data_IF_263325329919
#
_entry.id   IF_263325329919
#
_cell.length_a   1.000
_cell.length_b   1.000
_cell.length_c   1.000
_cell.angle_alpha   90.00
_cell.angle_beta   90.00
_cell.angle_gamma   90.00
#
_symmetry.space_group_name_H-M   'P 1'
#
loop_
_entity.id
_entity.type
_entity.pdbx_description
1 polymer ?
#
# COMPACT_ATOMS: atom_id res chain seq x y z
N UNK A 1 31.10 9.40 3.15
CA UNK A 1 30.90 8.84 1.93
C UNK A 1 30.09 10.07 1.53
N UNK A 2 30.23 10.50 0.28
CA UNK A 2 29.58 11.41 -0.61
C UNK A 2 28.57 10.91 -1.26
N UNK A 3 27.64 10.75 -1.46
CA UNK A 3 26.22 10.46 -2.05
C UNK A 3 26.35 10.77 -3.24
N UNK A 4 26.37 11.93 -3.67
CA UNK A 4 26.40 12.86 -5.25
C UNK A 4 27.64 11.61 -5.70
N UNK A 5 28.67 11.49 -5.44
CA UNK A 5 29.58 10.83 -6.00
C UNK A 5 29.27 9.12 -6.39
N UNK A 6 28.56 8.66 -5.59
CA UNK A 6 27.80 7.19 -6.05
C UNK A 6 27.19 6.83 -7.48
N UNK A 7 26.53 7.95 -7.98
CA UNK A 7 25.97 8.17 -9.03
C UNK A 7 26.05 8.51 -10.61
N UNK A 8 27.74 9.47 -10.10
CA UNK A 8 28.22 9.98 -10.95
C UNK A 8 28.56 9.07 -12.54
N UNK A 9 28.77 8.01 -12.16
CA UNK A 9 29.23 6.98 -13.06
C UNK A 9 27.91 6.12 -13.76
N UNK A 10 27.29 6.10 -13.33
CA UNK A 10 26.03 5.47 -13.83
C UNK A 10 24.82 5.92 -15.20
N UNK A 11 24.69 5.85 -16.23
CA UNK A 11 24.59 6.04 -17.07
C UNK A 11 23.05 5.15 -17.58
N UNK A 12 22.96 4.13 -16.96
CA UNK A 12 21.50 3.68 -16.56
C UNK A 12 20.59 4.73 -16.55
N UNK A 13 19.11 4.42 -17.14
CA UNK A 13 18.11 5.72 -16.87
C UNK A 13 17.52 5.41 -15.85
N UNK A 14 17.58 3.89 -15.00
CA UNK A 14 16.81 3.81 -13.84
C UNK A 14 18.03 3.45 -13.09
N UNK A 15 18.50 3.59 -11.66
CA UNK A 15 18.83 2.99 -10.77
C UNK A 15 18.84 3.20 -9.20
N UNK A 16 18.54 2.02 -8.64
CA UNK A 16 18.24 2.26 -7.40
C UNK A 16 19.36 1.38 -6.10
N UNK A 17 19.67 2.21 -5.53
CA UNK A 17 20.88 1.01 -4.50
C UNK A 17 20.61 2.01 -3.02
N UNK A 18 20.60 0.91 -1.66
CA UNK A 18 20.23 1.07 -0.66
C UNK A 18 22.07 1.89 -0.19
N UNK A 19 22.12 3.11 0.36
CA UNK A 19 23.49 3.52 0.29
C UNK A 19 23.72 3.53 2.13
N UNK A 20 23.00 3.04 2.99
CA UNK A 20 22.61 3.15 4.53
C UNK A 20 21.41 2.47 5.04
N UNK A 21 21.73 1.67 6.21
CA UNK A 21 20.56 1.36 6.69
C UNK A 21 20.60 1.90 8.61
N UNK A 22 19.25 2.11 8.79
CA UNK A 22 19.19 2.61 10.54
C UNK A 22 18.13 2.13 10.65
N UNK A 23 18.21 0.92 11.86
CA UNK A 23 16.91 0.69 12.31
C UNK A 23 16.79 -0.63 11.42
N UNK A 24 15.06 -0.61 11.16
CA UNK A 24 14.18 -0.73 10.01
C UNK A 24 14.11 -0.20 8.72
N UNK A 25 14.98 1.07 8.70
CA UNK A 25 14.60 1.84 7.42
C UNK A 25 16.07 1.74 6.59
N UNK A 26 15.58 2.24 5.57
CA UNK A 26 17.35 2.25 4.63
C UNK A 26 16.82 3.70 4.19
N UNK A 27 18.01 4.52 3.22
CA UNK A 27 18.50 5.13 2.72
C UNK A 27 19.11 4.79 1.26
N UNK A 28 18.10 5.13 0.35
CA UNK A 28 18.96 4.68 -1.18
C UNK A 28 18.86 6.09 -1.94
N UNK A 29 19.96 5.72 -2.67
CA UNK A 29 20.35 6.60 -3.70
C UNK A 29 19.83 6.14 -5.13
N UNK A 30 19.16 7.02 -6.14
CA UNK A 30 18.28 6.65 -7.09
C UNK A 30 18.70 7.64 -8.18
N UNK A 31 18.91 7.01 -9.11
CA UNK A 31 18.97 7.66 -10.63
C UNK A 31 18.06 7.47 -11.63
N UNK A 32 16.96 8.64 -11.97
CA UNK A 32 15.48 8.11 -12.60
C UNK A 32 15.47 9.00 -13.87
N UNK A 33 15.35 8.60 -14.97
CA UNK A 33 15.05 9.52 -16.36
C UNK A 33 13.97 8.37 -16.95
N UNK A 34 12.47 9.32 -16.98
CA UNK A 34 11.62 8.76 -17.78
C UNK A 34 10.37 8.09 -16.58
N UNK A 35 9.63 7.56 -16.72
CA UNK A 35 8.53 7.09 -15.86
C UNK A 35 8.55 5.74 -15.24
N UNK A 36 7.95 5.61 -13.94
CA UNK A 36 7.86 4.88 -13.03
C UNK A 36 6.50 4.06 -13.10
N UNK A 37 6.10 3.09 -12.74
CA UNK A 37 4.58 2.46 -12.71
C UNK A 37 4.35 3.21 -11.38
N UNK A 38 2.96 3.17 -11.48
CA UNK A 38 1.90 3.57 -10.20
C UNK A 38 1.80 2.47 -9.28
N UNK A 39 2.19 3.32 -7.91
CA UNK A 39 2.09 2.07 -7.10
C UNK A 39 1.68 2.97 -5.57
N UNK A 40 1.83 2.52 -4.12
CA UNK A 40 1.31 2.96 -3.22
C UNK A 40 2.25 1.50 -1.98
N UNK A 41 2.83 1.83 -0.89
CA UNK A 41 3.32 1.73 0.16
C UNK A 41 2.22 1.58 0.92
N UNK A 42 1.63 0.00 1.03
CA UNK A 42 0.85 -0.30 2.34
C UNK A 42 1.67 0.12 4.10
N UNK A 43 2.62 0.20 3.91
CA UNK A 43 3.21 -0.11 5.52
C UNK A 43 4.15 1.02 5.98
N UNK A 44 4.62 1.78 4.58
CA UNK A 44 5.92 2.85 5.35
C UNK A 44 5.41 3.41 4.28
N UNK A 45 5.75 4.83 4.74
CA UNK A 45 5.71 6.33 4.18
C UNK A 45 7.06 6.09 3.40
N UNK A 46 7.08 7.05 2.66
CA UNK A 46 8.47 7.28 1.43
C UNK A 46 8.88 8.88 1.22
N UNK A 47 10.12 9.05 1.46
CA UNK A 47 10.58 10.29 1.36
C UNK A 47 11.92 10.34 0.84
N UNK A 48 11.29 11.52 0.05
CA UNK A 48 12.06 12.25 -1.57
C UNK A 48 13.14 13.43 -1.03
N UNK A 49 14.05 13.25 -1.09
CA UNK A 49 15.00 14.28 -1.34
C UNK A 49 15.83 14.41 -3.20
N UNK A 50 15.71 15.62 -3.70
CA UNK A 50 16.50 15.93 -4.81
C UNK A 50 17.75 16.51 -4.73
N UNK A 51 18.87 15.71 -5.47
CA UNK A 51 20.36 16.32 -5.53
C UNK A 51 20.41 17.30 -6.95
N UNK A 52 19.94 16.54 -7.95
CA UNK A 52 20.32 16.57 -9.10
C UNK A 52 18.86 16.31 -10.08
N UNK A 53 18.45 17.43 -11.09
CA UNK A 53 17.63 17.38 -12.09
C UNK A 53 16.40 17.82 -11.34
N UNK A 54 15.36 17.25 -11.57
CA UNK A 54 13.49 17.37 -11.18
C UNK A 54 12.66 16.13 -11.19
N UNK A 55 12.39 16.06 -10.27
CA UNK A 55 11.81 14.85 -9.76
C UNK A 55 10.13 15.55 -9.65
N UNK A 56 9.33 14.85 -10.49
CA UNK A 56 7.70 14.59 -10.50
C UNK A 56 7.13 14.01 -10.39
N UNK A 57 6.45 14.28 -9.20
CA UNK A 57 5.66 13.03 -8.55
C UNK A 57 4.03 13.14 -8.43
N UNK A 58 3.86 12.30 -9.57
CA UNK A 58 1.90 11.84 -9.31
C UNK A 58 1.43 11.83 -8.81
N UNK A 59 0.30 12.51 -7.92
CA UNK A 59 -0.92 11.59 -7.78
C UNK A 59 -2.29 11.23 -8.18
N UNK A 60 -2.95 10.06 -7.83
CA UNK A 60 -3.87 10.16 -8.40
C UNK A 60 -4.61 10.95 -7.78
N UNK A 61 -5.24 11.62 -6.67
CA UNK A 61 -6.20 12.13 -5.91
C UNK A 61 -5.67 13.63 -6.12
N UNK A 62 -4.77 14.89 -6.36
CA UNK A 62 -4.52 15.50 -6.43
C UNK A 62 -3.26 16.52 -6.88
N UNK A 63 -2.92 15.59 -8.08
CA UNK A 63 -2.17 15.83 -9.63
C UNK A 63 -0.44 16.14 -9.13
N UNK A 64 0.39 16.97 -9.86
CA UNK A 64 1.72 16.44 -10.23
C UNK A 64 2.64 17.31 -9.08
N UNK A 65 3.34 16.84 -8.00
CA UNK A 65 4.31 17.94 -7.03
C UNK A 65 5.37 18.00 -7.98
N UNK A 66 6.41 19.18 -7.80
CA UNK A 66 7.77 19.16 -8.41
C UNK A 66 9.10 19.61 -7.70
N UNK A 67 9.85 18.68 -7.20
CA UNK A 67 10.74 18.28 -6.28
C UNK A 67 12.17 18.87 -6.95
N UNK A 68 12.63 19.89 -6.52
CA UNK A 68 13.79 20.46 -7.58
C UNK A 68 14.94 20.25 -5.93
N UNK A 69 15.93 20.58 -6.74
CA UNK A 69 17.23 20.05 -5.65
C UNK A 69 17.42 21.09 -4.19
N UNK A 70 17.72 20.05 -3.06
CA UNK A 70 17.34 20.43 -1.90
C UNK A 70 16.37 20.50 -1.30
N UNK A 71 15.17 20.48 -2.27
CA UNK A 71 13.63 20.09 -1.53
C UNK A 71 13.29 18.92 -1.06
N UNK A 72 12.41 18.70 -0.44
CA UNK A 72 12.06 17.13 0.08
C UNK A 72 10.08 17.18 0.27
N UNK A 73 9.42 15.87 -0.65
CA UNK A 73 8.46 15.30 -0.43
C UNK A 73 8.22 14.33 0.22
N UNK A 74 7.48 14.09 1.47
CA UNK A 74 6.96 13.02 2.21
C UNK A 74 5.57 12.68 0.99
N UNK A 75 5.88 11.03 1.02
CA UNK A 75 4.77 10.29 0.50
C UNK A 75 4.17 10.05 1.76
N UNK A 76 2.73 9.74 2.27
CA UNK A 76 2.12 9.46 3.01
C UNK A 76 2.29 7.79 2.46
N UNK A 77 2.08 6.72 3.66
CA UNK A 77 1.89 5.46 3.25
C UNK A 77 0.05 4.93 3.05
N UNK A 78 -0.30 4.41 1.72
CA UNK A 78 -1.16 4.04 0.78
C UNK A 78 -1.35 5.15 0.18
N UNK A 79 -0.70 6.63 -0.42
CA UNK A 79 -0.97 7.33 -0.78
C UNK A 79 -0.67 6.62 -2.76
N UNK A 80 -1.22 6.71 -3.67
CA UNK A 80 -1.17 5.93 -5.06
C UNK A 80 -0.86 7.21 -5.41
N UNK A 81 0.64 6.98 -5.67
CA UNK A 81 1.58 7.64 -6.81
C UNK A 81 2.32 7.17 -7.60
N UNK A 82 3.66 8.39 -8.54
CA UNK A 82 4.22 7.33 -9.54
C UNK A 82 5.17 8.54 -9.31
N UNK A 83 6.54 8.46 -9.31
CA UNK A 83 7.38 8.67 -9.72
C UNK A 83 7.84 9.30 -11.33
N UNK A 84 8.48 10.42 -11.78
CA UNK A 84 8.77 10.64 -12.94
C UNK A 84 9.76 11.76 -13.59
N UNK A 85 10.74 11.74 -14.14
CA UNK A 85 11.76 12.72 -14.70
C UNK A 85 11.98 13.06 -15.99
N UNK A 86 12.05 14.16 -16.64
CA UNK A 86 11.99 14.13 -18.32
C UNK A 86 13.58 14.79 -18.16
N UNK A 87 14.29 14.57 -17.49
CA UNK A 87 16.10 14.79 -17.30
C UNK A 87 16.20 13.56 -16.67
N UNK A 88 17.79 13.01 -16.75
CA UNK A 88 18.49 12.37 -15.48
C UNK A 88 18.41 13.19 -14.05
N UNK A 89 17.76 12.74 -13.40
CA UNK A 89 17.49 13.61 -11.96
C UNK A 89 17.81 12.11 -10.73
N UNK A 90 18.72 12.90 -10.18
CA UNK A 90 19.50 12.14 -8.75
C UNK A 90 18.58 12.49 -7.52
N UNK A 91 17.87 11.43 -6.41
CA UNK A 91 17.65 11.88 -5.34
C UNK A 91 17.62 11.03 -4.40
N UNK A 92 17.77 10.98 -3.34
CA UNK A 92 17.37 9.89 -2.08
C UNK A 92 16.01 9.67 -1.91
N UNK A 93 15.98 8.47 -1.32
CA UNK A 93 14.64 7.97 -1.27
C UNK A 93 14.86 7.12 0.51
N UNK A 94 14.01 7.63 1.22
CA UNK A 94 13.89 6.74 2.58
C UNK A 94 12.86 6.14 3.17
N UNK A 95 12.32 5.19 3.61
CA UNK A 95 11.33 3.98 3.74
C UNK A 95 11.74 3.25 4.69
N UNK A 96 11.10 2.31 5.22
CA UNK A 96 11.36 1.08 5.49
C UNK A 96 12.25 -0.10 4.59
N UNK A 97 13.09 -1.01 5.27
CA UNK A 97 13.88 -1.61 4.43
C UNK A 97 12.71 -2.32 4.13
N UNK A 98 12.03 -3.27 4.48
CA UNK A 98 11.35 -3.87 4.18
C UNK A 98 9.49 -3.35 3.87
N UNK A 99 9.77 -2.12 3.24
CA UNK A 99 8.47 -1.65 2.31
C UNK A 99 8.22 -2.63 1.57
N UNK A 100 7.03 -3.06 1.52
CA UNK A 100 5.44 -3.32 0.76
C UNK A 100 5.38 -2.68 -0.38
N UNK A 101 5.57 -2.59 -1.86
CA UNK A 101 4.86 -2.03 -2.83
C UNK A 101 3.57 -2.67 -3.62
N UNK A 102 2.59 -2.44 -3.48
CA UNK A 102 1.38 -2.61 -4.22
C UNK A 102 1.17 -2.03 -5.80
N UNK A 103 1.54 -2.44 -6.58
CA UNK A 103 1.16 -1.88 -8.54
C UNK A 103 0.12 -1.50 -8.48
N UNK A 104 -0.44 -0.09 -8.82
CA UNK A 104 -1.93 0.00 -9.08
C UNK A 104 -2.23 -0.19 -10.52
N UNK A 105 -3.24 -0.23 -11.10
CA UNK A 105 -3.77 0.04 -12.47
C UNK A 105 -5.24 0.47 -12.40
N UNK A 106 -5.23 0.83 -13.41
CA UNK A 106 -6.84 1.39 -13.97
C UNK A 106 -7.33 -0.05 -13.93
N UNK A 107 -8.89 0.50 -13.37
CA UNK A 107 -9.90 -0.70 -13.08
C UNK A 107 -9.57 -1.99 -12.35
N UNK A 108 -9.13 -1.41 -11.61
CA UNK A 108 -8.37 -1.58 -9.88
C UNK A 108 -9.90 -1.67 -9.29
N UNK A 109 -10.02 -2.68 -8.47
CA UNK A 109 -11.32 -2.43 -7.77
C UNK A 109 -10.81 -2.72 -5.94
N UNK A 110 -10.88 -1.50 -4.89
CA UNK A 110 -10.89 -1.69 -3.67
C UNK A 110 -12.07 -2.61 -2.63
N UNK A 111 -11.86 -3.06 -2.10
CA UNK A 111 -12.95 -3.79 -0.84
C UNK A 111 -12.14 -3.01 0.35
N UNK A 112 -13.17 -2.82 0.45
CA UNK A 112 -12.98 -2.06 2.02
C UNK A 112 -13.97 -2.47 3.09
N UNK A 113 -13.78 -3.09 4.05
CA UNK A 113 -14.08 -3.84 5.42
C UNK A 113 -14.21 -2.95 6.56
N UNK A 114 -14.90 -2.65 7.50
CA UNK A 114 -14.76 -2.31 8.41
C UNK A 114 -15.76 -3.00 9.74
N UNK A 115 -14.87 -3.30 10.77
CA UNK A 115 -15.93 -4.11 11.61
C UNK A 115 -15.81 -3.62 13.02
N UNK A 116 -16.61 -3.42 14.13
CA UNK A 116 -16.54 -3.56 15.30
C UNK A 116 -16.20 -5.04 16.20
N UNK A 117 -15.49 -5.39 16.68
CA UNK A 117 -15.16 -6.87 17.28
C UNK A 117 -16.14 -7.00 18.50
N UNK A 118 -16.74 -8.60 18.60
CA UNK A 118 -17.46 -8.61 19.32
C UNK A 118 -17.16 -8.64 20.68
N UNK A 119 -17.69 -7.77 21.64
CA UNK A 119 -17.33 -7.74 23.34
C UNK A 119 -15.76 -6.70 23.30
N UNK A 120 -15.83 -5.81 22.21
CA UNK A 120 -14.66 -5.56 22.29
C UNK A 120 -13.53 -6.30 22.14
N UNK A 121 -13.37 -7.34 22.26
CA UNK A 121 -12.30 -8.49 22.19
C UNK A 121 -11.67 -8.63 20.60
N UNK A 122 -10.24 -8.02 20.49
CA UNK A 122 -9.51 -8.29 19.29
C UNK A 122 -9.45 -9.40 18.76
N UNK A 123 -8.83 -10.34 20.01
CA UNK A 123 -8.61 -11.81 19.59
C UNK A 123 -9.00 -12.60 18.65
N UNK A 124 -10.46 -13.36 18.73
CA UNK A 124 -11.33 -13.74 18.37
C UNK A 124 -11.65 -13.42 16.81
N UNK A 125 -11.27 -12.09 16.14
CA UNK A 125 -11.37 -11.43 14.81
C UNK A 125 -10.32 -11.77 14.48
N UNK A 126 -9.02 -11.03 15.01
CA UNK A 126 -7.91 -11.39 14.58
C UNK A 126 -7.55 -13.09 13.74
N UNK A 127 -7.74 -14.01 14.96
CA UNK A 127 -7.50 -15.43 14.70
C UNK A 127 -8.35 -16.08 13.75
N UNK A 128 -9.56 -15.53 13.62
CA UNK A 128 -10.39 -15.97 12.45
C UNK A 128 -10.46 -15.05 11.13
N UNK A 129 -9.54 -13.87 11.02
CA UNK A 129 -9.29 -13.19 10.16
C UNK A 129 -7.38 -13.53 9.34
N UNK A 130 -6.92 -14.09 9.99
CA UNK A 130 -5.56 -14.47 9.72
C UNK A 130 -5.95 -16.15 9.11
N UNK A 131 -7.28 -16.72 8.94
CA UNK A 131 -6.84 -17.93 8.17
C UNK A 131 -7.48 -17.62 6.91
N UNK A 132 -7.77 -16.23 6.39
CA UNK A 132 -8.39 -16.24 5.10
C UNK A 132 -7.06 -16.46 4.11
N UNK A 133 -5.55 -16.90 4.52
CA UNK A 133 -4.38 -17.50 3.25
C UNK A 133 -5.25 -18.07 2.20
N UNK A 134 -6.33 -18.73 1.88
CA UNK A 134 -6.68 -19.74 1.10
C UNK A 134 -6.89 -18.14 -0.48
N UNK A 135 -7.60 -17.51 0.05
CA UNK A 135 -7.83 -15.66 -0.89
C UNK A 135 -6.42 -16.07 -1.66
N UNK A 136 -5.01 -16.48 -1.18
CA UNK A 136 -3.69 -16.36 -2.28
C UNK A 136 -4.11 -17.25 -3.86
N UNK A 137 -4.72 -17.99 -4.00
CA UNK A 137 -5.02 -19.15 -4.77
C UNK A 137 -6.51 -18.57 -5.45
N UNK A 138 -7.23 -17.47 -5.16
CA UNK A 138 -8.55 -17.32 -5.85
C UNK A 138 -7.77 -16.06 -7.13
N UNK A 139 -8.06 -16.36 -8.20
CA UNK A 139 -8.01 -15.49 -9.40
C UNK A 139 -8.18 -14.16 -9.49
N UNK A 140 -7.16 -12.94 -9.61
CA UNK A 140 -7.88 -11.05 -10.20
C UNK A 140 -7.60 -10.64 -8.07
N UNK A 141 -7.36 -11.80 -7.36
CA UNK A 141 -6.74 -11.16 -6.04
C UNK A 141 -5.57 -10.47 -6.39
N UNK A 142 -5.18 -9.13 -5.84
CA UNK A 142 -4.28 -8.71 -6.17
C UNK A 142 -3.03 -8.72 -4.86
N UNK A 143 -3.99 -8.66 -3.46
CA UNK A 143 -3.48 -8.34 -2.48
C UNK A 143 -4.68 -8.40 -1.08
N UNK A 144 -4.54 -8.92 -0.06
CA UNK A 144 -5.11 -8.31 1.06
C UNK A 144 -4.17 -8.02 2.34
N UNK A 145 -4.72 -6.91 2.90
CA UNK A 145 -3.89 -6.42 4.04
C UNK A 145 -5.11 -5.75 4.90
N UNK A 146 -4.76 -5.48 6.39
CA UNK A 146 -5.53 -4.29 7.39
C UNK A 146 -4.57 -4.68 8.71
N UNK A 147 -5.62 -3.95 9.73
CA UNK A 147 -5.10 -4.08 11.27
C UNK A 147 -6.22 -3.24 12.18
N UNK A 148 -5.23 -2.95 12.86
CA UNK A 148 -6.43 -2.46 13.86
C UNK A 148 -6.60 -0.94 13.89
N UNK A 149 -7.49 0.17 14.29
CA UNK A 149 -7.48 1.25 14.33
C UNK A 149 -8.36 1.33 16.10
N UNK A 150 -7.86 2.03 16.88
CA UNK A 150 -8.46 2.86 18.34
C UNK A 150 -9.40 3.83 17.78
N UNK A 151 -10.24 3.91 18.32
CA UNK A 151 -10.93 5.00 18.79
C UNK A 151 -11.65 5.05 20.21
N UNK A 152 -12.64 6.39 20.53
CA UNK A 152 -13.55 6.40 21.64
C UNK A 152 -14.21 5.31 21.61
N UNK A 153 -14.67 4.81 20.77
CA UNK A 153 -15.60 3.63 20.42
C UNK A 153 -15.61 2.54 20.92
N UNK A 154 -14.11 2.07 21.28
CA UNK A 154 -13.59 1.22 20.88
C UNK A 154 -12.70 0.50 19.88
N UNK A 155 -11.87 -0.44 19.79
CA UNK A 155 -11.16 -0.89 18.47
C UNK A 155 -12.04 -1.14 17.49
N UNK A 156 -11.52 -0.79 16.05
CA UNK A 156 -12.15 -0.96 14.69
C UNK A 156 -11.46 -1.87 13.72
N UNK A 157 -11.49 -3.29 13.32
CA UNK A 157 -10.48 -3.66 11.98
C UNK A 157 -11.08 -3.13 10.97
N UNK A 158 -9.88 -2.90 10.24
CA UNK A 158 -9.84 -2.72 8.53
C UNK A 158 -9.52 -3.40 8.04
N UNK A 159 -9.75 -3.82 7.16
CA UNK A 159 -9.28 -5.24 6.05
C UNK A 159 -9.65 -4.30 4.79
N UNK A 160 -8.36 -4.14 3.92
CA UNK A 160 -8.56 -3.56 2.70
C UNK A 160 -8.36 -4.78 1.61
N UNK A 161 -8.70 -5.19 0.35
CA UNK A 161 -8.66 -5.80 -0.19
C UNK A 161 -8.43 -5.12 -1.81
N UNK A 162 -7.46 -5.28 -2.53
CA UNK A 162 -7.45 -4.83 -3.92
C UNK A 162 -7.67 -5.96 -5.18
N UNK A 163 -8.38 -5.78 -5.61
CA UNK A 163 -8.84 -6.78 -7.23
C UNK A 163 -8.40 -6.06 -8.41
N UNK A 164 -7.58 -7.61 -9.14
CA UNK A 164 -7.73 -6.82 -10.56
C UNK A 164 -8.55 -6.42 -11.12
N UNK A 165 -9.74 -6.51 -11.28
CA UNK A 165 -11.07 -6.17 -12.32
C UNK A 165 -12.30 -6.49 -10.97
N UNK A 166 -13.24 -5.28 -11.05
CA UNK A 166 -14.83 -5.40 -10.37
C UNK A 166 -15.26 -7.40 -10.64
N UNK A 167 -15.16 -7.98 -11.80
CA UNK A 167 -15.67 -8.55 -12.35
C UNK A 167 -14.66 -10.08 -11.79
N UNK A 168 -13.52 -10.15 -11.20
CA UNK A 168 -12.96 -10.77 -10.71
C UNK A 168 -13.01 -10.96 -9.10
N UNK A 169 -13.65 -9.77 -8.43
CA UNK A 169 -14.16 -9.86 -7.45
C UNK A 169 -15.83 -10.62 -7.13
N UNK A 170 -16.44 -10.62 -7.61
CA UNK A 170 -17.85 -10.81 -8.02
C UNK A 170 -17.46 -12.09 -8.24
N UNK A 171 -17.09 -12.89 -9.20
CA UNK A 171 -16.73 -14.15 -9.11
C UNK A 171 -16.29 -14.86 -7.82
N UNK A 172 -15.19 -14.09 -7.28
CA UNK A 172 -15.13 -15.07 -5.63
C UNK A 172 -16.16 -14.66 -4.81
N UNK A 173 -16.84 -13.46 -5.01
CA UNK A 173 -18.13 -14.01 -4.21
C UNK A 173 -18.94 -14.46 -3.94
N UNK A 174 -18.91 -14.71 -5.32
CA UNK A 174 -19.96 -15.86 -6.35
C UNK A 174 -20.31 -17.29 -5.97
N UNK A 175 -18.63 -17.79 -5.61
CA UNK A 175 -18.18 -19.30 -5.65
C UNK A 175 -17.25 -18.94 -4.68
N UNK A 176 -16.13 -18.69 -3.85
CA UNK A 176 -15.55 -19.36 -3.02
C UNK A 176 -15.81 -18.48 -1.61
N UNK A 177 -15.84 -17.09 -1.71
CA UNK A 177 -16.00 -16.60 -0.59
C UNK A 177 -16.83 -16.95 0.82
N UNK A 178 -18.19 -17.55 0.72
CA UNK A 178 -19.08 -18.08 1.45
C UNK A 178 -17.97 -19.17 2.49
N UNK A 179 -17.59 -20.09 1.37
CA UNK A 179 -16.87 -21.35 1.48
C UNK A 179 -15.73 -21.28 2.47
N UNK A 180 -15.10 -19.77 2.08
CA UNK A 180 -13.97 -19.41 2.70
C UNK A 180 -14.22 -18.69 4.14
N UNK A 181 -15.26 -18.08 4.55
CA UNK A 181 -15.74 -17.75 5.80
C UNK A 181 -16.21 -18.48 6.47
N UNK A 182 -17.29 -19.61 6.31
CA UNK A 182 -17.58 -20.58 7.06
C UNK A 182 -16.27 -21.17 7.59
N UNK A 183 -15.37 -21.21 7.05
CA UNK A 183 -13.97 -21.94 7.51
C UNK A 183 -12.83 -21.61 8.20
N UNK A 184 -13.24 -20.16 8.47
CA UNK A 184 -12.25 -19.13 9.23
C UNK A 184 -12.96 -19.23 10.78
N UNK A 185 -14.15 -19.54 11.08
CA UNK A 185 -15.12 -18.90 12.38
C UNK A 185 -15.12 -17.28 12.59
N UNK A 186 -15.44 -16.58 11.04
CA UNK A 186 -15.17 -15.03 12.01
C UNK A 186 -16.50 -14.58 11.84
N UNK A 187 -17.56 -15.83 11.61
CA UNK A 187 -18.70 -15.81 11.58
C UNK A 187 -19.10 -15.30 13.33
N UNK A 188 -19.76 -14.32 13.87
CA UNK A 188 -19.71 -14.02 15.55
C UNK A 188 -18.87 -13.80 16.27
N UNK A 189 -17.69 -13.50 15.41
CA UNK A 189 -16.42 -12.48 16.08
C UNK A 189 -16.74 -10.85 15.83
N UNK A 190 -17.38 -9.90 15.54
CA UNK A 190 -18.52 -9.02 15.32
C UNK A 190 -19.48 -8.36 15.41
N UNK A 191 -19.76 -7.45 15.99
CA UNK A 191 -21.15 -7.00 16.14
C UNK A 191 -21.47 -6.37 14.60
N UNK A 192 -20.77 -5.82 14.09
CA UNK A 192 -21.33 -4.82 13.25
C UNK A 192 -20.40 -4.75 11.91
N UNK A 193 -20.19 -5.25 10.37
CA UNK A 193 -19.64 -5.02 9.55
C UNK A 193 -19.92 -3.49 8.56
N UNK A 194 -19.32 -2.63 8.26
CA UNK A 194 -19.71 -2.14 6.86
C UNK A 194 -18.90 -2.63 5.61
N UNK A 195 -19.11 -2.58 4.63
CA UNK A 195 -18.29 -3.38 3.48
C UNK A 195 -18.58 -2.41 2.05
N UNK A 196 -17.36 -1.81 1.80
CA UNK A 196 -17.63 -0.82 0.46
C UNK A 196 -16.77 -1.50 -0.40
N UNK A 197 -17.35 -0.75 -2.02
CA UNK A 197 -16.44 -1.35 -3.17
C UNK A 197 -16.59 -0.28 -3.75
N UNK A 198 -15.30 0.49 -4.09
CA UNK A 198 -14.59 1.37 -4.65
C UNK A 198 -13.69 0.88 -5.84
N UNK A 199 -14.57 1.37 -7.05
CA UNK A 199 -13.91 1.59 -8.23
C UNK A 199 -13.18 2.77 -8.92
N UNK A 200 -13.81 3.69 -8.49
CA UNK A 200 -12.73 5.28 -8.70
C UNK A 200 -11.28 5.38 -8.63
N UNK A 201 -10.50 5.59 -9.27
CA UNK A 201 -9.25 5.45 -8.44
C UNK A 201 -8.68 6.52 -7.75
N UNK A 202 -9.28 7.86 -7.82
CA UNK A 202 -9.38 9.43 -7.08
C UNK A 202 -9.92 8.66 -5.68
N UNK A 203 -10.99 8.14 -5.35
CA UNK A 203 -11.62 7.21 -4.32
C UNK A 203 -10.53 6.41 -3.36
N UNK A 204 -10.11 5.84 -4.08
CA UNK A 204 -9.42 4.23 -3.97
C UNK A 204 -8.22 5.24 -3.12
N UNK A 205 -7.49 5.88 -4.04
CA UNK A 205 -6.61 7.00 -3.01
C UNK A 205 -6.46 7.56 -1.86
N UNK A 206 -7.71 8.40 -1.81
CA UNK A 206 -8.01 9.02 -0.56
C UNK A 206 -8.49 7.89 0.46
N UNK A 207 -9.10 6.78 0.08
CA UNK A 207 -9.81 5.71 0.88
C UNK A 207 -8.46 5.27 1.53
N UNK A 208 -7.35 4.70 0.73
CA UNK A 208 -5.80 4.24 1.34
C UNK A 208 -5.15 5.17 2.33
N UNK A 209 -5.03 6.01 1.83
CA UNK A 209 -4.28 7.34 2.69
C UNK A 209 -4.98 7.73 3.66
N UNK A 210 -6.18 7.84 3.67
CA UNK A 210 -6.71 7.83 4.82
C UNK A 210 -7.48 7.01 5.84
N UNK A 211 -7.40 5.57 5.20
CA UNK A 211 -7.43 4.76 6.05
C UNK A 211 -6.63 3.79 7.05
N UNK A 212 -5.19 4.18 6.11
CA UNK A 212 -4.28 3.77 6.84
C UNK A 212 -4.07 4.16 8.16
N UNK A 213 -3.97 6.13 7.80
CA UNK A 213 -3.30 6.73 8.93
C UNK A 213 -4.30 5.99 10.16
N UNK A 214 -2.94 6.17 11.40
CA UNK A 214 -3.23 5.44 12.87
C UNK A 214 -3.72 3.84 12.66
N UNK A 215 -3.72 3.65 11.38
CA UNK A 215 -4.08 1.64 11.58
C UNK A 215 -2.48 1.12 12.26
N UNK A 216 -2.76 0.08 12.92
CA UNK A 216 -1.95 -0.76 13.55
C UNK A 216 -1.63 -2.05 12.40
N UNK A 217 -0.97 -2.77 11.48
CA UNK A 217 -1.34 -3.48 10.91
C UNK A 217 -1.27 -4.94 11.41
N UNK A 218 -1.92 -6.05 10.94
CA UNK A 218 -1.73 -7.54 11.64
C UNK A 218 -1.09 -8.44 10.26
N UNK A 219 -0.06 -8.82 10.61
CA UNK A 219 0.79 -9.20 9.50
C UNK A 219 0.14 -10.55 8.76
N UNK A 220 -0.47 -11.39 9.93
CA UNK A 220 -1.04 -12.44 9.41
C UNK A 220 -2.49 -12.33 8.76
N UNK A 221 -2.73 -10.68 8.32
CA UNK A 221 -4.16 -10.60 7.47
C UNK A 221 -3.54 -10.42 6.35
N UNK A 222 -2.43 -10.15 6.26
CA UNK A 222 -1.71 -10.28 4.49
C UNK A 222 -2.19 -11.22 3.93
N UNK A 223 -2.44 -11.63 2.18
CA UNK A 223 -2.68 -11.95 1.19
C UNK A 223 -2.10 -11.53 0.35
N UNK A 224 -1.42 -11.98 -0.24
CA UNK A 224 -0.90 -11.67 -1.56
C UNK A 224 -0.81 -12.39 -2.73
N UNK A 225 -2.08 -11.99 -3.68
CA UNK A 225 -2.63 -12.59 -4.96
C UNK A 225 -1.58 -13.56 -5.65
N UNK A 226 -1.59 -14.75 -6.07
CA UNK A 226 -0.47 -15.29 -6.90
C UNK A 226 -0.86 -14.62 -8.13
N UNK A 227 0.24 -13.80 -9.16
CA UNK A 227 -0.19 -13.37 -10.09
C UNK A 227 0.37 -14.63 -11.49
#
# INVERSE_FOLDING_TARGET
MNVSDLTKDIKEKHANVIVSEVNDHCMRTAVLEGDDVWHFHPDSDELFIVLEGELLIDFKDRGTEAVKPNDSLLIPRGAIHRTRANVRTVHLCMEKTSAETVIFAEGNVLKLIQCKPAGQNKRPFSEAQAKWRPLQNINGLIRQWGGWRESENGPEAVIMALWKTKRDYFQFMEREHDLIYERTSQKGTFESSDIQLIENPIDISRTLEKRTLGLVLEPEWTVNGVC
#
